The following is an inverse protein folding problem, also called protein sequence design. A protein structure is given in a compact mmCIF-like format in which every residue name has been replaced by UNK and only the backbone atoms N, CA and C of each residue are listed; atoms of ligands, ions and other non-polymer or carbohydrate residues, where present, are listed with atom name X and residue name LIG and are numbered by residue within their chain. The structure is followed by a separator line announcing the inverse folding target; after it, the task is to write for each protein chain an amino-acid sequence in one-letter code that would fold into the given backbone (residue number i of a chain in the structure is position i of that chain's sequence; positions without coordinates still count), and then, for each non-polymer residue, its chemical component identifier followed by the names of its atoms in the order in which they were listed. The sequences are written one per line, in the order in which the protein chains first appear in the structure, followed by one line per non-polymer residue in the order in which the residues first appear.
data_IF_946558256389
#
_entry.id   IF_946558256389
#
_cell.length_a   1.000
_cell.length_b   1.000
_cell.length_c   1.000
_cell.angle_alpha   90.00
_cell.angle_beta   90.00
_cell.angle_gamma   90.00
#
_symmetry.space_group_name_H-M   'P 1'
#
loop_
_entity.id
_entity.type
_entity.pdbx_description
1 polymer ?
#
# COMPACT_ATOMS: atom_id res chain seq x y z
N UNK A 1 4.80 53.83 35.70
CA UNK A 1 4.09 53.02 34.71
C UNK A 1 5.18 51.89 34.32
N UNK A 2 4.94 50.22 34.98
CA UNK A 2 5.60 49.34 34.53
C UNK A 2 5.40 49.11 32.78
N UNK A 3 5.72 49.15 32.06
CA UNK A 3 5.56 48.56 30.74
C UNK A 3 5.72 47.16 30.73
N UNK A 4 4.58 46.54 30.34
CA UNK A 4 4.51 44.90 30.59
C UNK A 4 5.35 44.41 29.18
N UNK A 5 6.42 43.54 29.25
CA UNK A 5 7.16 42.77 28.52
C UNK A 5 6.36 41.45 27.76
N UNK A 6 6.05 41.89 26.52
CA UNK A 6 5.66 41.00 25.56
C UNK A 6 6.30 40.12 25.77
N UNK A 7 6.19 38.77 26.10
CA UNK A 7 6.19 37.43 26.04
C UNK A 7 6.60 37.06 24.48
N UNK A 8 7.64 36.41 23.90
CA UNK A 8 8.39 35.91 22.65
C UNK A 8 7.09 35.24 22.03
N UNK A 9 6.47 35.10 21.13
CA UNK A 9 5.41 34.19 19.98
C UNK A 9 5.98 32.47 20.55
N UNK A 10 5.41 31.31 20.82
CA UNK A 10 6.14 30.75 20.98
C UNK A 10 6.63 29.84 19.67
N UNK A 11 7.64 29.30 18.87
CA UNK A 11 8.47 29.36 18.04
C UNK A 11 7.89 28.45 17.31
N UNK A 12 7.40 27.45 18.02
CA UNK A 12 5.80 26.12 16.94
C UNK A 12 5.15 27.20 16.29
N UNK A 13 4.07 27.89 16.99
CA UNK A 13 3.43 28.34 16.18
C UNK A 13 3.64 29.77 15.07
N UNK A 14 4.96 29.62 14.34
CA UNK A 14 5.75 30.48 13.39
C UNK A 14 5.88 29.51 12.73
N UNK A 15 6.02 27.82 12.55
CA UNK A 15 5.93 26.77 11.22
C UNK A 15 4.66 26.41 11.03
N UNK A 16 4.48 26.17 9.40
CA UNK A 16 3.52 25.45 8.90
C UNK A 16 2.45 24.21 9.71
N UNK A 17 1.54 24.37 9.93
CA UNK A 17 0.86 23.39 10.43
C UNK A 17 1.02 22.45 9.98
N UNK A 18 1.05 21.43 10.83
CA UNK A 18 1.56 19.55 10.47
C UNK A 18 -0.12 19.53 9.50
N UNK A 19 -0.20 19.09 8.31
CA UNK A 19 -1.42 18.29 7.80
C UNK A 19 -2.23 17.16 8.94
N UNK A 20 -2.68 18.02 9.31
CA UNK A 20 -3.73 17.35 10.69
C UNK A 20 -5.16 17.06 9.78
N UNK A 21 -5.95 15.81 9.36
CA UNK A 21 -7.08 16.21 9.27
C UNK A 21 -6.81 15.99 7.73
N UNK A 22 -5.63 15.85 6.54
CA UNK A 22 -5.73 15.22 5.29
C UNK A 22 -6.50 14.34 5.05
N UNK A 23 -7.57 13.74 4.52
CA UNK A 23 -7.73 12.80 4.16
C UNK A 23 -6.73 11.44 3.61
N UNK A 24 -6.72 10.31 4.11
CA UNK A 24 -5.85 9.44 3.63
C UNK A 24 -6.18 7.89 3.35
N UNK A 25 -5.15 7.57 2.18
CA UNK A 25 -5.87 6.50 1.87
C UNK A 25 -5.93 4.95 2.95
N UNK A 26 -7.38 4.31 3.20
CA UNK A 26 -7.78 3.88 4.28
C UNK A 26 -7.77 2.37 3.63
N UNK A 27 -7.88 2.40 2.41
CA UNK A 27 -7.69 0.90 1.01
C UNK A 27 -7.80 1.37 -0.02
N UNK A 28 -7.16 0.24 -0.83
CA UNK A 28 -6.96 0.17 -2.21
C UNK A 28 -7.36 -0.97 -2.81
N UNK A 29 -8.48 -1.41 -3.01
CA UNK A 29 -9.19 -2.83 -4.22
C UNK A 29 -8.98 -2.69 -5.41
N UNK A 30 -8.15 -3.69 -6.06
CA UNK A 30 -8.49 -3.69 -7.79
C UNK A 30 -8.99 -5.31 -8.13
N UNK A 31 -9.76 -5.09 -9.06
CA UNK A 31 -9.98 -6.38 -9.64
C UNK A 31 -9.38 -6.34 -11.16
N UNK A 32 -8.92 -7.28 -11.20
CA UNK A 32 -7.67 -7.52 -12.43
C UNK A 32 -8.27 -7.93 -13.87
N UNK A 33 -8.82 -7.80 -14.81
CA UNK A 33 -9.16 -8.29 -15.54
C UNK A 33 -7.61 -7.78 -16.92
N UNK A 34 -8.01 -9.07 -18.02
CA UNK A 34 -6.67 -9.38 -18.88
C UNK A 34 -5.96 -7.95 -19.70
N UNK A 35 -6.98 -6.62 -19.73
CA UNK A 35 -7.03 -5.40 -20.43
C UNK A 35 -6.86 -4.53 -19.09
N UNK A 36 -7.51 -4.52 -17.87
CA UNK A 36 -7.37 -2.79 -17.27
C UNK A 36 -7.69 -3.69 -15.82
N UNK A 37 -7.09 -2.57 -15.24
CA UNK A 37 -7.07 -2.83 -13.24
C UNK A 37 -8.52 -1.76 -13.16
N UNK A 38 -9.48 -2.75 -12.48
CA UNK A 38 -10.82 -1.71 -12.04
C UNK A 38 -10.06 -1.41 -10.45
N UNK A 39 -9.85 -0.40 -9.93
CA UNK A 39 -9.49 -0.09 -9.07
C UNK A 39 -10.13 1.09 -7.76
N UNK A 40 -10.55 0.60 -6.62
CA UNK A 40 -11.43 1.32 -5.73
C UNK A 40 -10.25 1.61 -4.55
N UNK A 41 -10.46 3.43 -4.66
CA UNK A 41 -9.74 3.71 -3.24
C UNK A 41 -10.76 4.13 -2.42
N UNK A 42 -10.34 4.07 -1.22
CA UNK A 42 -10.89 4.56 0.16
C UNK A 42 -10.23 5.51 0.94
N UNK A 43 -10.87 6.06 1.35
CA UNK A 43 -9.89 7.46 2.38
C UNK A 43 -10.76 6.80 3.87
N UNK A 44 -10.18 7.68 4.42
CA UNK A 44 -10.64 7.65 6.25
C UNK A 44 -11.37 9.05 6.20
N UNK A 45 -11.10 10.07 5.20
CA UNK A 45 -12.12 11.73 5.48
C UNK A 45 -12.11 11.88 3.96
N UNK A 46 -13.31 12.78 3.88
CA UNK A 46 -13.70 13.22 2.65
C UNK A 46 -12.40 13.35 2.12
N UNK A 47 -11.61 13.08 0.88
CA UNK A 47 -11.22 13.12 -0.61
C UNK A 47 -11.45 14.32 -1.46
N UNK A 48 -11.06 15.54 -1.37
CA UNK A 48 -11.30 16.73 -2.30
C UNK A 48 -9.96 16.77 -3.31
N UNK A 49 -9.04 15.80 -3.59
CA UNK A 49 -7.71 16.04 -4.11
C UNK A 49 -7.65 15.48 -5.63
N UNK A 50 -6.57 14.77 -5.70
CA UNK A 50 -6.51 14.32 -7.63
C UNK A 50 -5.98 13.13 -7.40
N UNK A 51 -6.39 12.06 -8.21
CA UNK A 51 -5.85 10.84 -8.05
C UNK A 51 -5.73 10.20 -9.45
N UNK A 52 -3.91 10.05 -9.88
CA UNK A 52 -3.67 10.23 -11.11
C UNK A 52 -2.67 8.50 -11.50
N UNK A 53 -1.98 8.41 -12.74
CA UNK A 53 -1.14 7.75 -13.14
C UNK A 53 0.21 8.35 -13.19
N UNK A 54 1.39 7.99 -12.16
CA UNK A 54 2.53 8.60 -11.83
C UNK A 54 3.21 8.76 -13.36
N UNK A 55 3.61 10.18 -13.35
CA UNK A 55 4.24 10.77 -14.92
C UNK A 55 3.21 11.05 -15.62
N UNK A 56 2.02 11.05 -15.36
CA UNK A 56 0.46 11.42 -16.68
C UNK A 56 -0.20 12.29 -16.22
N UNK A 57 -0.21 12.91 -15.21
CA UNK A 57 -1.07 14.24 -14.97
C UNK A 57 -1.63 15.09 -15.59
N UNK A 58 -0.24 15.43 -16.90
CA UNK A 58 -1.35 16.36 -17.78
C UNK A 58 -2.00 15.55 -18.69
N UNK A 59 -2.13 14.43 -19.13
CA UNK A 59 -3.29 13.90 -19.55
C UNK A 59 -4.59 13.81 -18.43
N UNK A 60 -5.61 14.22 -19.09
CA UNK A 60 -6.68 14.40 -18.23
C UNK A 60 -7.60 13.09 -18.19
N UNK A 61 -6.91 11.71 -19.27
CA UNK A 61 -7.74 10.51 -19.59
C UNK A 61 -7.04 9.99 -17.90
N UNK A 62 -5.91 10.53 -17.81
CA UNK A 62 -5.36 9.39 -16.43
C UNK A 62 -4.95 10.04 -15.39
N UNK A 63 -5.95 11.52 -14.70
CA UNK A 63 -6.05 11.83 -13.70
C UNK A 63 -7.84 11.18 -13.46
N UNK A 64 -7.81 10.20 -12.91
CA UNK A 64 -8.79 9.47 -12.25
C UNK A 64 -10.06 9.74 -11.28
N UNK A 65 -9.12 10.60 -10.48
CA UNK A 65 -10.24 11.49 -9.79
C UNK A 65 -9.56 13.13 -10.05
N UNK A 66 -10.90 13.85 -10.07
CA UNK A 66 -10.30 15.13 -10.29
C UNK A 66 -10.58 16.24 -8.57
N UNK A 67 -10.14 17.18 -8.63
CA UNK A 67 -10.17 18.06 -7.74
C UNK A 67 -12.09 18.73 -7.31
N UNK A 68 -12.53 18.97 -8.66
CA UNK A 68 -13.88 19.00 -8.80
C UNK A 68 -15.14 18.13 -8.64
N UNK A 69 -14.63 16.52 -8.54
CA UNK A 69 -15.40 15.57 -7.54
C UNK A 69 -16.32 15.90 -6.43
N UNK A 70 -17.38 15.32 -6.63
CA UNK A 70 -18.15 15.78 -4.98
C UNK A 70 -17.25 15.27 -3.81
N UNK A 71 -16.90 15.63 -3.07
CA UNK A 71 -16.21 15.47 -1.76
C UNK A 71 -17.06 13.61 -1.58
N UNK A 72 -15.74 12.81 -1.35
CA UNK A 72 -16.29 11.01 -1.26
C UNK A 72 -15.65 10.34 -0.09
N UNK A 73 -15.10 9.80 0.58
CA UNK A 73 -14.67 8.61 1.05
C UNK A 73 -13.96 7.55 0.11
N UNK A 74 -14.96 7.49 -0.74
CA UNK A 74 -14.62 6.28 -2.12
C UNK A 74 -14.46 6.92 -3.79
N UNK A 75 -13.67 5.85 -4.26
CA UNK A 75 -13.99 6.46 -5.76
C UNK A 75 -13.25 5.19 -6.29
N UNK A 76 -14.07 5.49 -7.79
CA UNK A 76 -13.61 3.78 -8.17
C UNK A 76 -13.34 4.24 -10.03
N UNK A 77 -12.57 3.51 -10.29
CA UNK A 77 -12.06 4.11 -11.62
C UNK A 77 -11.30 2.82 -12.37
N UNK A 78 -11.02 2.84 -13.82
CA UNK A 78 -10.44 1.62 -14.39
C UNK A 78 -9.15 2.11 -15.38
N UNK A 79 -8.04 1.82 -15.11
CA UNK A 79 -6.65 1.92 -15.69
C UNK A 79 -6.42 0.97 -16.53
N UNK A 80 -6.75 1.38 -17.92
CA UNK A 80 -6.24 0.65 -18.98
C UNK A 80 -4.91 -0.09 -18.67
N UNK A 81 -4.46 -1.25 -19.72
CA UNK A 81 -3.01 -1.95 -19.63
C UNK A 81 -2.13 -1.06 -20.83
N UNK A 82 -2.95 -0.34 -21.76
CA UNK A 82 -2.18 -0.17 -22.94
C UNK A 82 -1.96 1.39 -22.98
N UNK A 83 -2.24 2.31 -21.45
CA UNK A 83 -1.80 3.53 -21.55
C UNK A 83 -1.80 4.52 -20.18
N UNK A 84 -1.47 5.13 -19.78
CA UNK A 84 -1.35 6.06 -18.02
C UNK A 84 -0.08 5.66 -17.99
N UNK A 85 0.98 4.87 -18.39
CA UNK A 85 1.99 4.37 -18.30
C UNK A 85 2.30 2.87 -17.42
N UNK A 86 0.76 2.26 -17.55
CA UNK A 86 0.86 0.83 -17.51
C UNK A 86 1.99 0.36 -18.05
N UNK A 87 2.58 -0.76 -17.83
CA UNK A 87 3.37 -1.66 -17.72
C UNK A 87 2.83 -3.13 -17.89
N UNK A 88 2.81 -3.47 -19.08
CA UNK A 88 2.11 -4.80 -19.53
C UNK A 88 3.60 -5.50 -19.65
N UNK A 89 3.52 -7.28 -19.10
CA UNK A 89 4.11 -7.81 -19.43
C UNK A 89 3.52 -9.21 -19.91
N UNK A 90 3.51 -10.16 -21.12
CA UNK A 90 3.48 -11.53 -21.28
C UNK A 90 4.55 -12.04 -21.24
N UNK A 91 4.32 -13.22 -20.59
CA UNK A 91 5.10 -14.55 -20.98
C UNK A 91 4.30 -15.49 -21.03
N UNK A 92 5.27 -16.22 -22.19
CA UNK A 92 4.38 -17.60 -22.88
C UNK A 92 5.20 -18.69 -22.18
N UNK A 93 5.90 -18.67 -21.14
CA UNK A 93 7.10 -19.64 -20.66
C UNK A 93 6.25 -20.25 -19.20
N UNK A 94 6.23 -21.50 -19.14
CA UNK A 94 5.46 -21.60 -17.35
C UNK A 94 6.14 -20.98 -16.44
N UNK A 95 7.55 -20.09 -16.48
CA UNK A 95 8.25 -19.77 -15.30
C UNK A 95 8.54 -18.38 -15.73
N UNK A 96 7.67 -17.77 -16.33
CA UNK A 96 7.65 -16.17 -16.26
C UNK A 96 6.00 -15.92 -16.17
N UNK A 97 5.84 -14.87 -14.86
CA UNK A 97 4.45 -13.79 -14.13
C UNK A 97 4.11 -13.25 -15.67
N UNK A 98 2.97 -13.22 -16.09
CA UNK A 98 2.10 -12.56 -16.98
C UNK A 98 1.55 -11.22 -16.25
N UNK A 99 1.67 -9.87 -16.36
CA UNK A 99 1.66 -9.23 -15.40
C UNK A 99 1.08 -7.77 -15.61
N UNK A 100 0.29 -7.02 -15.38
CA UNK A 100 -0.30 -5.43 -15.50
C UNK A 100 0.14 -4.81 -15.07
N UNK A 101 0.90 -3.76 -14.42
CA UNK A 101 1.57 -2.77 -13.54
C UNK A 101 1.39 -1.22 -13.88
N UNK A 102 0.94 -0.29 -12.72
CA UNK A 102 0.26 1.07 -13.00
C UNK A 102 0.89 1.47 -11.24
N UNK A 103 1.32 2.61 -11.64
CA UNK A 103 1.51 3.38 -9.93
C UNK A 103 0.55 4.56 -10.24
N UNK A 104 -0.18 4.35 -9.25
CA UNK A 104 -1.29 6.06 -9.12
C UNK A 104 -0.53 6.54 -7.88
N UNK A 105 -0.55 7.96 -7.77
CA UNK A 105 -0.48 8.81 -7.06
C UNK A 105 -1.48 9.75 -6.78
N UNK A 106 -1.56 9.50 -5.00
CA UNK A 106 -2.77 10.52 -4.75
C UNK A 106 -2.37 11.74 -3.69
N UNK A 107 -2.85 12.93 -4.53
CA UNK A 107 -2.49 14.51 -3.74
C UNK A 107 -3.68 14.96 -3.37
N UNK A 108 -4.09 15.44 -2.09
CA UNK A 108 -4.61 16.41 -1.48
C UNK A 108 -4.45 17.61 -1.76
N UNK A 109 -3.36 18.04 -2.04
CA UNK A 109 -3.52 18.88 -3.01
C UNK A 109 -3.43 19.77 -4.50
N UNK A 110 -4.36 19.86 -4.98
CA UNK A 110 -4.76 19.32 -6.48
C UNK A 110 -3.27 20.18 -7.35
N UNK A 111 -2.70 21.34 -7.00
CA UNK A 111 -1.74 22.13 -7.61
C UNK A 111 -0.25 21.91 -7.62
N UNK A 112 -0.10 20.96 -5.97
CA UNK A 112 0.92 20.93 -5.43
C UNK A 112 1.80 19.75 -4.45
N UNK A 113 2.97 19.13 -5.56
CA UNK A 113 2.92 17.59 -4.51
C UNK A 113 3.87 18.03 -3.25
N UNK A 114 2.61 17.71 -2.25
CA UNK A 114 3.38 17.78 -0.77
C UNK A 114 3.87 16.34 -0.41
N UNK A 115 4.56 16.77 0.44
CA UNK A 115 4.82 15.35 1.38
C UNK A 115 4.24 14.49 2.00
N UNK A 116 2.85 14.83 2.37
CA UNK A 116 1.77 14.06 2.69
C UNK A 116 1.09 13.16 1.54
N UNK A 117 1.72 13.57 0.28
CA UNK A 117 0.70 12.68 -0.97
C UNK A 117 1.41 10.97 -1.11
N UNK A 118 0.60 10.61 -1.53
CA UNK A 118 1.02 8.97 -1.12
C UNK A 118 1.07 8.15 -2.53
N UNK A 119 1.68 7.30 -3.23
CA UNK A 119 1.83 6.78 -4.24
C UNK A 119 1.68 5.02 -3.87
N UNK A 120 0.71 4.69 -4.81
CA UNK A 120 0.74 3.02 -4.80
C UNK A 120 0.69 2.56 -5.62
N UNK A 121 1.66 1.60 -5.59
CA UNK A 121 2.30 0.73 -7.26
C UNK A 121 0.91 -0.05 -6.90
N UNK A 122 0.33 -0.40 -8.39
CA UNK A 122 -0.44 -1.82 -8.32
C UNK A 122 -0.10 -2.70 -9.61
N UNK A 123 -0.34 -4.16 -9.10
CA UNK A 123 0.21 -4.87 -10.30
C UNK A 123 -0.83 -5.90 -10.07
N UNK A 124 -1.39 -6.37 -11.22
CA UNK A 124 -2.47 -7.65 -11.55
C UNK A 124 -1.37 -8.65 -11.96
N UNK A 125 -1.61 -9.75 -11.83
CA UNK A 125 -1.09 -10.85 -11.90
C UNK A 125 -1.85 -11.88 -12.34
N UNK A 126 -1.34 -12.80 -13.63
CA UNK A 126 -2.23 -13.74 -14.16
C UNK A 126 -1.28 -14.70 -14.22
N UNK A 127 -0.86 -15.94 -12.59
CA UNK A 127 -0.32 -16.85 -12.29
C UNK A 127 -1.79 -17.88 -12.59
N UNK A 128 -1.19 -19.03 -13.44
CA UNK A 128 -2.17 -20.38 -13.14
C UNK A 128 -1.40 -20.90 -11.60
N UNK A 129 -1.09 -20.62 -11.26
CA UNK A 129 -0.50 -21.37 -9.40
C UNK A 129 -1.59 -20.99 -8.58
N UNK A 130 -1.73 -21.97 -7.27
CA UNK A 130 -2.65 -21.71 -6.11
C UNK A 130 -1.71 -21.00 -5.28
N UNK A 131 -0.17 -20.94 -5.24
CA UNK A 131 0.74 -20.63 -5.03
C UNK A 131 1.01 -19.08 -5.54
N UNK A 132 0.76 -18.13 -4.43
CA UNK A 132 1.14 -16.55 -4.71
C UNK A 132 1.95 -15.61 -3.88
N UNK A 133 2.69 -14.77 -4.55
CA UNK A 133 3.57 -14.07 -4.38
C UNK A 133 2.13 -12.64 -3.93
N UNK A 134 2.28 -11.94 -2.99
CA UNK A 134 1.49 -10.76 -2.65
C UNK A 134 2.94 -9.81 -1.83
N UNK A 135 2.63 -8.32 -1.97
CA UNK A 135 3.88 -7.57 -1.32
C UNK A 135 2.73 -6.41 -0.97
N UNK A 136 3.82 -5.76 0.10
CA UNK A 136 3.42 -4.09 0.41
C UNK A 136 4.84 -3.70 0.90
N UNK A 137 4.66 -2.31 0.74
CA UNK A 137 6.22 -1.80 1.10
C UNK A 137 5.89 -0.74 2.31
N UNK A 138 6.68 -0.12 3.04
CA UNK A 138 6.53 0.45 4.21
C UNK A 138 8.11 1.27 4.11
N UNK A 139 7.62 2.72 4.03
CA UNK A 139 8.32 3.60 4.02
C UNK A 139 9.65 3.80 5.66
N UNK A 140 10.24 3.95 5.67
CA UNK A 140 11.21 3.93 6.57
C UNK A 140 12.03 5.43 6.65
N UNK A 141 11.57 6.50 6.94
CA UNK A 141 12.45 7.73 7.03
C UNK A 141 11.88 8.64 5.58
N UNK A 142 11.42 8.02 4.55
CA UNK A 142 11.25 9.07 3.36
C UNK A 142 9.98 8.16 2.43
N UNK A 143 9.27 9.38 1.96
CA UNK A 143 8.26 8.62 0.99
C UNK A 143 8.71 7.81 -0.50
N UNK A 144 7.80 6.48 -0.17
CA UNK A 144 7.74 5.53 -0.68
C UNK A 144 6.47 4.99 -1.41
N UNK A 145 7.04 4.24 -3.14
CA UNK A 145 5.75 3.74 -3.37
C UNK A 145 4.92 2.47 -2.87
N UNK A 146 4.30 2.54 -2.61
CA UNK A 146 4.12 1.56 -1.70
C UNK A 146 2.76 0.39 -2.97
N UNK A 147 3.95 -0.94 -2.68
CA UNK A 147 3.43 -1.33 -4.24
C UNK A 147 2.44 -3.15 -3.73
N UNK A 148 1.68 -2.99 -4.10
CA UNK A 148 0.42 -3.91 -4.00
C UNK A 148 0.42 -5.03 -5.11
N UNK A 149 -0.07 -6.38 -4.99
CA UNK A 149 -0.22 -7.22 -6.23
C UNK A 149 -1.68 -7.85 -5.96
N UNK A 150 -2.23 -8.00 -7.06
CA UNK A 150 -3.61 -8.28 -6.83
C UNK A 150 -3.50 -9.57 -8.14
N UNK A 151 -4.37 -10.70 -7.85
CA UNK A 151 -4.65 -11.33 -8.83
C UNK A 151 -5.63 -11.19 -10.05
N UNK A 152 -5.56 -11.66 -11.49
CA UNK A 152 -6.09 -11.77 -12.12
C UNK A 152 -6.69 -13.16 -12.75
N UNK A 153 -8.07 -13.28 -12.01
CA UNK A 153 -9.06 -14.32 -12.46
C UNK A 153 -8.56 -15.65 -12.56
N UNK A 154 -8.22 -16.09 -11.24
CA UNK A 154 -8.47 -17.24 -10.87
C UNK A 154 -8.20 -17.71 -9.06
N UNK A 155 -9.04 -18.71 -9.08
CA UNK A 155 -10.05 -18.70 -8.46
C UNK A 155 -9.62 -18.33 -6.79
N UNK A 156 -8.69 -18.04 -6.05
CA UNK A 156 -8.72 -16.88 -5.23
C UNK A 156 -7.61 -15.37 -5.59
N UNK A 157 -8.32 -14.40 -5.10
CA UNK A 157 -8.11 -13.00 -5.40
C UNK A 157 -7.26 -12.96 -3.87
N UNK A 158 -5.80 -12.51 -3.39
CA UNK A 158 -5.40 -12.16 -2.65
C UNK A 158 -4.22 -11.10 -2.66
N UNK A 159 -4.55 -9.83 -1.67
CA UNK A 159 -3.28 -8.79 -1.31
C UNK A 159 -3.20 -8.63 0.40
N UNK A 160 -1.77 -7.96 0.11
CA UNK A 160 -1.45 -7.90 1.40
C UNK A 160 -1.31 -6.29 1.80
N UNK A 161 -1.03 -5.84 2.82
CA UNK A 161 -1.29 -4.65 3.55
C UNK A 161 -0.81 -4.66 4.44
N UNK A 162 -0.10 -3.56 5.34
CA UNK A 162 0.49 -3.39 6.21
C UNK A 162 0.12 -2.59 7.22
N UNK A 163 -0.67 -2.91 8.55
CA UNK A 163 -1.01 -1.46 9.13
C UNK A 163 -0.36 -1.34 10.57
N UNK A 164 -0.65 -0.05 11.31
CA UNK A 164 -0.27 0.54 12.19
C UNK A 164 -0.88 -0.52 13.62
N UNK A 165 -0.19 -0.33 14.10
CA UNK A 165 0.01 -1.17 15.51
C UNK A 165 -0.33 -2.59 15.43
N UNK A 166 -1.42 -2.91 16.47
CA UNK A 166 -1.71 -4.64 16.12
C UNK A 166 -3.27 -4.50 15.74
N UNK A 167 -3.18 -4.87 14.61
CA UNK A 167 -3.89 -5.31 13.78
C UNK A 167 -5.40 -6.57 14.25
N UNK A 168 -5.76 -6.77 12.95
CA UNK A 168 -6.20 -7.15 11.68
C UNK A 168 -7.14 -6.00 11.25
N UNK A 169 -7.60 -4.97 12.25
CA UNK A 169 -8.54 -4.03 11.24
C UNK A 169 -7.94 -2.45 11.84
N UNK A 170 -6.54 -2.63 11.87
CA UNK A 170 -6.33 -0.81 12.16
C UNK A 170 -5.87 0.06 10.94
N UNK A 171 -5.46 0.99 11.06
CA UNK A 171 -5.43 1.78 9.80
C UNK A 171 -4.22 1.23 8.90
N UNK A 172 -4.24 1.43 7.73
CA UNK A 172 -2.79 1.39 7.27
C UNK A 172 -1.82 2.17 7.05
N UNK A 173 -0.74 1.92 7.33
CA UNK A 173 0.56 2.78 7.21
C UNK A 173 0.14 3.69 5.88
N UNK A 174 -0.12 4.77 6.53
CA UNK A 174 -0.29 5.71 5.37
C UNK A 174 1.12 6.81 5.26
N UNK A 175 2.03 6.99 6.47
CA UNK A 175 3.46 7.65 6.37
C UNK A 175 4.60 6.98 7.27
N UNK A 176 5.58 7.83 7.38
CA UNK A 176 6.51 7.70 7.53
C UNK A 176 6.33 6.74 9.48
N UNK A 177 6.83 5.06 9.24
CA UNK A 177 7.33 4.33 10.23
C UNK A 177 8.74 4.08 11.03
N UNK A 178 8.39 4.34 12.54
CA UNK A 178 9.87 4.62 13.44
C UNK A 178 9.93 3.09 13.45
N UNK A 179 11.80 2.75 13.59
CA UNK A 179 12.21 1.79 13.80
C UNK A 179 11.39 1.76 15.35
N UNK A 180 11.46 -0.11 15.24
CA UNK A 180 11.03 -0.67 16.91
C UNK A 180 9.36 -0.45 16.75
N UNK A 181 8.44 0.51 15.93
CA UNK A 181 7.09 1.08 15.83
C UNK A 181 6.20 -0.87 15.64
N UNK A 182 5.24 -1.35 16.50
CA UNK A 182 4.62 -2.21 16.02
C UNK A 182 4.16 -2.04 15.01
N UNK A 183 3.67 -2.96 13.60
CA UNK A 183 3.16 -2.91 12.76
C UNK A 183 2.47 -4.43 12.73
N UNK A 184 1.61 -4.68 11.80
CA UNK A 184 0.80 -6.17 11.46
C UNK A 184 0.62 -5.92 9.90
N UNK A 185 1.80 -6.87 9.72
CA UNK A 185 1.31 -7.56 7.89
C UNK A 185 -0.28 -8.37 8.34
N UNK A 186 -0.89 -7.94 6.68
CA UNK A 186 -2.66 -8.35 7.37
C UNK A 186 -2.59 -8.76 5.27
N UNK A 187 -2.65 -10.15 5.31
CA UNK A 187 -2.69 -11.02 4.29
C UNK A 187 -4.75 -10.75 3.80
N UNK A 188 -5.61 -10.24 2.61
CA UNK A 188 -6.62 -10.67 2.66
C UNK A 188 -7.04 -11.62 1.70
N UNK A 189 -7.52 -12.20 2.07
CA UNK A 189 -8.33 -13.35 0.48
C UNK A 189 -9.71 -13.06 0.36
N UNK A 190 -9.97 -13.29 -1.19
CA UNK A 190 -11.37 -13.31 -1.35
C UNK A 190 -11.57 -14.44 -2.11
N UNK A 191 -12.95 -14.61 -2.34
CA UNK A 191 -13.71 -15.79 -2.86
C UNK A 191 -13.84 -16.77 -1.90
N UNK A 192 -14.95 -17.86 -2.19
CA UNK A 192 -15.30 -18.44 -1.17
C UNK A 192 -14.51 -19.84 -0.93
N UNK A 193 -14.59 -20.17 0.23
CA UNK A 193 -14.65 -21.34 0.96
C UNK A 193 -12.82 -21.47 0.75
N UNK A 194 -11.88 -20.88 0.63
CA UNK A 194 -10.44 -21.02 0.59
C UNK A 194 -10.14 -20.77 1.89
N UNK A 195 -8.79 -21.39 2.43
CA UNK A 195 -8.31 -21.39 3.46
C UNK A 195 -6.93 -21.06 2.90
N UNK A 196 -6.33 -19.85 3.66
CA UNK A 196 -4.60 -19.49 3.47
C UNK A 196 -3.62 -19.82 4.38
N UNK A 197 -2.66 -19.47 3.69
CA UNK A 197 -1.14 -19.88 4.34
C UNK A 197 -0.37 -19.40 3.84
N UNK A 198 0.40 -18.50 4.66
CA UNK A 198 1.59 -17.94 4.23
C UNK A 198 2.09 -18.48 4.67
N UNK A 199 3.52 -18.36 3.54
CA UNK A 199 4.72 -19.15 3.33
C UNK A 199 5.82 -17.57 2.96
N UNK A 200 6.91 -17.95 3.34
CA UNK A 200 7.79 -17.56 2.48
C UNK A 200 8.09 -15.63 2.21
N UNK A 201 7.92 -15.44 3.70
CA UNK A 201 7.76 -13.93 3.90
C UNK A 201 9.34 -13.49 3.46
N UNK A 202 9.52 -12.48 2.75
CA UNK A 202 11.00 -11.94 2.47
C UNK A 202 10.65 -10.35 2.60
N UNK A 203 11.34 -9.88 3.30
CA UNK A 203 11.67 -8.02 3.41
C UNK A 203 12.95 -7.55 2.63
N UNK A 204 13.20 -6.62 1.33
CA UNK A 204 14.13 -6.29 0.68
C UNK A 204 14.19 -4.99 0.85
N UNK A 205 15.21 -4.32 0.65
CA UNK A 205 15.36 -2.65 0.21
C UNK A 205 15.22 -2.57 -1.04
N UNK A 206 14.62 -3.23 -2.11
CA UNK A 206 14.55 -3.06 -3.28
C UNK A 206 15.03 -4.37 -4.32
N UNK A 207 16.34 -4.63 -3.65
CA UNK A 207 17.33 -5.97 -4.36
C UNK A 207 16.79 -7.33 -3.81
N UNK A 208 15.71 -8.30 -4.60
CA UNK A 208 15.71 -9.38 -3.64
C UNK A 208 16.95 -10.30 -3.14
N UNK A 209 17.98 -9.78 -3.76
CA UNK A 209 19.47 -10.86 -3.34
C UNK A 209 19.77 -10.17 -2.03
N UNK A 210 19.33 -9.12 -1.36
CA UNK A 210 19.83 -8.79 0.07
C UNK A 210 18.54 -8.49 0.97
N UNK A 211 17.93 -9.87 0.93
CA UNK A 211 15.95 -10.62 1.29
C UNK A 211 16.76 -10.73 2.70
N UNK A 212 15.67 -10.36 3.70
CA UNK A 212 15.46 -10.91 5.11
C UNK A 212 14.32 -11.63 4.81
N UNK A 213 14.61 -13.02 5.16
CA UNK A 213 14.09 -14.19 5.56
C UNK A 213 13.04 -14.20 6.63
N UNK A 214 11.57 -13.69 6.76
CA UNK A 214 10.61 -13.52 8.04
C UNK A 214 10.34 -15.17 8.51
N UNK A 215 9.74 -16.14 7.27
CA UNK A 215 9.10 -17.12 7.56
C UNK A 215 9.73 -17.98 6.39
N UNK A 216 9.83 -19.54 6.74
CA UNK A 216 10.62 -20.22 5.87
C UNK A 216 9.10 -20.63 4.84
N UNK A 217 9.11 -21.53 4.09
CA UNK A 217 8.38 -22.30 3.01
C UNK A 217 7.28 -23.13 3.56
N UNK A 218 7.50 -23.04 4.95
CA UNK A 218 6.45 -23.85 5.81
C UNK A 218 5.48 -22.86 6.72
N UNK A 219 5.93 -21.55 6.48
CA UNK A 219 5.39 -20.61 7.09
C UNK A 219 5.57 -20.80 8.48
N UNK A 220 6.97 -21.18 8.97
CA UNK A 220 7.77 -21.08 10.53
C UNK A 220 8.61 -19.87 10.13
N UNK A 221 8.74 -18.86 11.60
CA UNK A 221 8.71 -17.77 11.83
C UNK A 221 10.59 -18.00 12.18
N UNK A 222 11.20 -17.19 10.87
CA UNK A 222 12.93 -17.32 10.71
C UNK A 222 13.30 -16.19 11.61
N UNK A 223 12.45 -15.53 12.16
CA UNK A 223 13.22 -14.14 12.56
C UNK A 223 12.20 -13.13 13.72
N UNK A 224 12.16 -13.78 15.05
CA UNK A 224 11.57 -14.45 15.63
C UNK A 224 11.01 -12.74 16.73
N UNK A 225 12.75 -11.94 16.15
CA UNK A 225 12.62 -10.48 16.81
C UNK A 225 12.05 -9.42 15.74
N UNK A 226 11.78 -9.88 14.74
CA UNK A 226 11.42 -8.71 13.52
C UNK A 226 9.40 -9.31 13.49
N UNK A 227 9.32 -10.39 13.17
CA UNK A 227 7.99 -11.03 13.08
C UNK A 227 7.43 -12.38 13.82
N UNK A 228 6.26 -11.96 14.47
CA UNK A 228 5.57 -13.09 15.17
C UNK A 228 5.11 -14.18 14.18
N UNK A 229 4.24 -15.23 14.80
CA UNK A 229 3.17 -16.23 13.98
C UNK A 229 2.36 -15.88 13.29
N UNK A 230 2.06 -16.29 12.42
CA UNK A 230 1.32 -15.77 11.25
C UNK A 230 -0.16 -16.57 12.06
N UNK A 231 -1.60 -15.45 12.39
CA UNK A 231 -2.60 -15.81 12.84
C UNK A 231 -3.70 -15.54 11.82
N UNK A 232 -5.13 -16.49 11.64
CA UNK A 232 -6.21 -16.37 10.58
C UNK A 232 -7.15 -15.50 11.44
N UNK A 233 -8.11 -15.05 10.75
CA UNK A 233 -9.52 -15.04 11.24
C UNK A 233 -10.36 -14.99 10.42
N UNK A 234 -11.57 -15.37 10.03
CA UNK A 234 -12.32 -15.39 9.14
C UNK A 234 -13.57 -14.44 9.53
N UNK A 235 -13.50 -13.71 10.83
CA UNK A 235 -14.20 -12.75 11.11
C UNK A 235 -13.28 -11.43 10.25
N UNK A 236 -14.07 -11.03 9.12
CA UNK A 236 -13.25 -10.39 8.27
C UNK A 236 -13.69 -8.67 8.03
N UNK A 237 -14.95 -8.44 8.89
CA UNK A 237 -16.01 -6.84 9.20
C UNK A 237 -16.24 -6.93 7.23
N UNK A 238 -16.00 -5.48 7.00
CA UNK A 238 -16.07 -4.23 5.91
C UNK A 238 -15.38 -4.41 4.85
N UNK A 239 -14.63 -5.24 5.54
CA UNK A 239 -12.97 -5.56 4.46
C UNK A 239 -13.42 -6.15 2.55
N UNK A 240 -14.57 -6.91 2.55
CA UNK A 240 -14.56 -8.19 1.64
C UNK A 240 -14.00 -9.30 1.38
N UNK A 241 -13.29 -9.35 2.30
CA UNK A 241 -12.33 -10.89 2.24
C UNK A 241 -12.91 -11.92 3.20
N UNK A 242 -12.91 -13.26 1.99
CA UNK A 242 -13.56 -14.44 2.81
C UNK A 242 -12.44 -15.20 4.23
N UNK A 243 -11.40 -14.48 4.46
CA UNK A 243 -10.16 -14.79 5.31
C UNK A 243 -9.49 -14.10 5.66
N UNK A 244 -8.99 -13.53 6.75
CA UNK A 244 -7.60 -12.53 6.89
C UNK A 244 -6.33 -13.57 7.81
N UNK A 245 -4.96 -13.31 6.92
CA UNK A 245 -4.17 -13.67 7.46
C UNK A 245 -2.92 -12.56 8.28
N UNK A 246 -2.63 -12.60 9.67
CA UNK A 246 -1.96 -11.67 10.10
C UNK A 246 -0.92 -11.69 11.13
N UNK A 247 0.10 -11.16 10.77
CA UNK A 247 1.19 -11.05 11.91
C UNK A 247 1.52 -9.78 12.31
N UNK A 248 2.68 -10.22 13.47
CA UNK A 248 3.04 -8.76 14.39
C UNK A 248 4.51 -8.70 13.61
N UNK A 249 4.82 -6.99 13.31
CA UNK A 249 5.91 -6.86 12.76
C UNK A 249 6.45 -5.92 13.88
N UNK A 250 7.80 -5.91 14.31
CA UNK A 250 8.65 -4.92 14.77
C UNK A 250 9.68 -3.97 13.10
N UNK A 251 9.04 -2.90 13.61
CA UNK A 251 9.58 -2.14 12.40
C UNK A 251 11.31 -1.58 12.20
N UNK A 252 11.73 -1.99 11.62
CA UNK A 252 12.93 -2.14 10.96
C UNK A 252 13.72 -1.61 10.02
N UNK A 253 14.64 -1.33 9.98
CA UNK A 253 15.22 -0.62 8.35
C UNK A 253 16.82 -1.58 8.18
N UNK A 254 17.12 -2.03 6.94
CA UNK A 254 17.95 -1.78 6.49
C UNK A 254 19.48 -1.33 6.48
N UNK A 255 20.88 -1.83 6.57
CA UNK A 255 21.85 -0.95 6.41
C UNK A 255 22.16 0.48 5.22
N UNK A 256 22.26 1.28 5.63
CA UNK A 256 22.59 2.25 4.21
C UNK A 256 23.84 1.16 3.42
N UNK A 257 23.64 1.67 1.69
CA UNK A 257 24.54 1.56 0.73
C UNK A 257 25.42 2.44 1.22
N UNK A 258 26.67 2.28 0.98
CA UNK A 258 28.08 3.12 0.89
C UNK A 258 27.91 3.22 -0.44
N UNK A 259 27.47 4.48 -0.87
CA UNK A 259 27.79 5.05 -2.51
C UNK A 259 29.34 4.57 -2.58
N UNK A 260 29.20 3.49 -3.57
CA UNK A 260 30.49 3.42 -4.05
C UNK A 260 30.47 3.68 -6.14
#
# INVERSE_FOLDING_TARGET
MLKAATTPADQASLLPSSPQGLAQVSKVAVRCTKKAMEVRVEFDAPFTGVVYSKGHFEQPECRHVQADATPGNSFEFVIRADRCGSSKVERKTKDGESYIENTIVVQNEPRIQEWSDSARRLRCSWDTNIDRTVSSSISVNQLEVQQARYAGSSAADSYMDVQLGRGPFSPPVTGLVRIGDTLTLVVYTLGADLDVLVKDCLAHDGDPRRAVQLTDARGCVAKPKLLGPWQKTRNTGATGASTIAFAYLKAFKFPDKTCG
#
